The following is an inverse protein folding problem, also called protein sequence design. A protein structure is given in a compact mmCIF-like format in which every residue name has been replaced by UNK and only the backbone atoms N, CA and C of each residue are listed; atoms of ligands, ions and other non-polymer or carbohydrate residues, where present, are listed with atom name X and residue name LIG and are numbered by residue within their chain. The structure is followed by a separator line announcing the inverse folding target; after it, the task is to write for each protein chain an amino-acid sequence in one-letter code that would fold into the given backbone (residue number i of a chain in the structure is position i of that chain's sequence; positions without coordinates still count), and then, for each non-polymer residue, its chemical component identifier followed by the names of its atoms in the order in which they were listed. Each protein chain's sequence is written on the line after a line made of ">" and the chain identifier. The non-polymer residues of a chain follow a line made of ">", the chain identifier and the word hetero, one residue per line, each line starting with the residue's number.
data_IF_501755534044
#
_entry.id   IF_501755534044
#
_cell.length_a   1.000
_cell.length_b   1.000
_cell.length_c   1.000
_cell.angle_alpha   90.00
_cell.angle_beta   90.00
_cell.angle_gamma   90.00
#
_symmetry.space_group_name_H-M   'P 1'
#
loop_
_entity.id
_entity.type
_entity.pdbx_description
1 polymer ?
#
# COMPACT_ATOMS: atom_id res chain seq x y z
N UNK A 1 23.13 12.95 -13.25
CA UNK A 1 22.48 11.37 -12.88
C UNK A 1 21.21 12.07 -11.89
N UNK A 2 20.20 11.47 -12.59
CA UNK A 2 18.68 11.17 -11.14
C UNK A 2 19.05 10.07 -10.64
N UNK A 3 18.72 10.09 -9.63
CA UNK A 3 18.34 9.08 -8.90
C UNK A 3 16.62 8.70 -8.50
N UNK A 4 16.49 8.08 -8.53
CA UNK A 4 14.99 6.96 -8.18
C UNK A 4 14.60 6.62 -6.96
N UNK A 5 14.09 6.94 -6.12
CA UNK A 5 13.80 6.16 -4.51
C UNK A 5 12.43 6.01 -4.32
N UNK A 6 12.53 4.39 -3.62
CA UNK A 6 11.51 4.65 -3.19
C UNK A 6 10.95 4.81 -2.05
N UNK A 7 10.07 5.72 -1.81
CA UNK A 7 9.20 6.65 -1.01
C UNK A 7 8.84 5.79 0.22
N UNK A 8 8.63 4.50 -0.17
CA UNK A 8 7.55 3.72 1.38
C UNK A 8 8.67 2.87 2.15
N UNK A 9 8.76 3.56 3.56
CA UNK A 9 9.62 3.14 5.06
C UNK A 9 9.79 1.49 4.50
N UNK A 10 8.36 0.63 4.47
CA UNK A 10 8.62 -0.81 4.41
C UNK A 10 8.31 -1.29 2.97
N UNK A 11 9.21 -0.95 1.92
CA UNK A 11 9.20 -1.64 0.84
C UNK A 11 9.02 -3.30 0.43
N UNK A 12 10.12 -3.99 1.34
CA UNK A 12 9.68 -5.29 1.45
C UNK A 12 8.23 -5.58 2.47
N UNK A 13 7.48 -6.64 2.68
CA UNK A 13 6.48 -6.87 3.23
C UNK A 13 6.45 -7.51 5.18
N UNK A 14 8.17 -6.53 5.55
CA UNK A 14 8.45 -7.04 6.92
C UNK A 14 6.87 -6.52 7.61
N UNK A 15 6.85 -7.07 9.02
CA UNK A 15 5.98 -7.41 9.74
C UNK A 15 5.80 -5.97 10.91
N UNK A 16 7.31 -5.45 10.38
CA UNK A 16 7.54 -4.23 11.41
C UNK A 16 6.53 -3.20 10.53
N UNK A 17 6.01 -2.40 11.67
CA UNK A 17 5.13 -1.39 11.13
C UNK A 17 3.88 -0.98 10.49
N UNK A 18 3.38 -2.25 10.49
CA UNK A 18 2.04 -3.06 10.04
C UNK A 18 1.16 -2.73 10.99
N UNK A 19 0.15 -2.55 10.90
CA UNK A 19 -1.35 -2.50 12.03
C UNK A 19 -2.16 -3.27 11.33
N UNK A 20 -2.79 -4.24 11.86
CA UNK A 20 -4.07 -5.62 11.37
C UNK A 20 -5.08 -4.90 12.28
N UNK A 21 -6.25 -5.37 11.27
CA UNK A 21 -7.41 -5.72 12.13
C UNK A 21 -8.08 -6.74 11.05
N UNK A 22 -8.98 -7.99 12.19
CA UNK A 22 -9.61 -8.76 11.80
C UNK A 22 -8.93 -9.89 11.25
N UNK A 23 -7.24 -9.93 11.22
CA UNK A 23 -6.05 -10.93 10.98
C UNK A 23 -6.18 -11.92 12.29
N UNK A 24 -6.85 -13.39 11.90
CA UNK A 24 -6.35 -14.25 12.66
C UNK A 24 -4.37 -14.58 12.58
N UNK A 25 -4.31 -14.46 11.37
CA UNK A 25 -2.92 -14.64 11.26
C UNK A 25 -2.08 -14.09 10.13
N UNK A 26 -0.79 -13.77 10.31
CA UNK A 26 0.27 -13.57 9.54
C UNK A 26 1.08 -13.86 9.64
N UNK A 27 2.19 -14.05 8.03
CA UNK A 27 3.22 -14.53 8.10
C UNK A 27 4.21 -13.97 7.20
N UNK A 28 5.52 -14.03 7.15
CA UNK A 28 6.14 -13.89 5.54
C UNK A 28 6.83 -15.22 5.12
N UNK A 29 6.24 -15.50 3.98
CA UNK A 29 6.75 -17.19 3.40
C UNK A 29 6.99 -16.49 2.16
N UNK A 30 8.20 -16.98 1.23
CA UNK A 30 8.64 -16.51 0.26
C UNK A 30 8.45 -15.07 -0.40
N UNK A 31 8.93 -14.16 0.38
CA UNK A 31 8.66 -13.02 0.10
C UNK A 31 7.42 -12.17 -0.15
N UNK A 32 5.97 -12.83 0.22
CA UNK A 32 5.18 -12.22 0.60
C UNK A 32 4.30 -12.15 2.10
N UNK A 33 4.00 -10.89 2.50
CA UNK A 33 3.14 -10.93 3.46
C UNK A 33 1.32 -11.84 3.54
N UNK A 34 1.74 -13.04 4.21
CA UNK A 34 0.62 -13.99 4.07
C UNK A 34 -0.81 -13.61 5.29
N UNK A 35 -1.80 -12.73 5.05
CA UNK A 35 -2.18 -12.80 6.01
C UNK A 35 -4.08 -13.21 5.40
N UNK A 36 -4.60 -13.71 6.88
CA UNK A 36 -5.54 -14.94 6.98
C UNK A 36 -6.51 -14.02 7.34
N UNK A 37 -8.08 -13.94 7.28
CA UNK A 37 -8.65 -13.30 8.29
C UNK A 37 -9.42 -14.28 9.17
N UNK A 38 -10.35 -13.99 10.05
CA UNK A 38 -11.03 -14.39 11.16
C UNK A 38 -12.06 -15.30 11.10
N UNK A 39 -12.67 -14.73 9.50
CA UNK A 39 -13.98 -15.33 8.99
C UNK A 39 -15.29 -15.28 9.82
N UNK A 40 -15.19 -14.00 10.79
CA UNK A 40 -16.70 -14.76 11.41
C UNK A 40 -17.59 -13.05 11.14
N UNK A 41 -17.20 -12.41 10.08
CA UNK A 41 -17.80 -10.93 9.86
C UNK A 41 -18.08 -10.97 8.47
N UNK A 42 -18.73 -9.83 8.39
CA UNK A 42 -19.22 -9.53 7.52
C UNK A 42 -18.86 -7.68 6.88
N UNK A 43 -18.71 -7.61 5.66
CA UNK A 43 -18.00 -6.03 5.25
C UNK A 43 -16.25 -6.05 5.16
N UNK A 44 -15.60 -5.12 5.47
CA UNK A 44 -13.93 -4.51 5.09
C UNK A 44 -13.46 -5.32 6.68
N UNK A 45 -13.01 -6.37 6.35
CA UNK A 45 -12.96 -6.86 7.59
C UNK A 45 -10.97 -7.49 7.83
N UNK A 46 -10.74 -7.86 6.78
CA UNK A 46 -9.38 -8.72 7.05
C UNK A 46 -8.39 -7.06 6.13
N UNK A 47 -7.97 -6.25 7.54
CA UNK A 47 -6.81 -5.21 7.10
C UNK A 47 -5.46 -5.22 7.48
N UNK A 48 -4.39 -4.54 6.53
CA UNK A 48 -3.42 -4.43 7.06
C UNK A 48 -3.27 -2.54 6.43
N UNK A 49 -2.39 -1.80 7.61
CA UNK A 49 -2.25 -0.55 6.89
C UNK A 49 -1.10 0.18 7.74
N UNK A 50 -0.27 1.13 7.25
CA UNK A 50 0.64 1.74 7.52
C UNK A 50 0.48 3.12 7.91
N UNK A 51 0.70 4.03 8.82
CA UNK A 51 -0.43 5.42 9.16
C UNK A 51 -1.63 5.39 9.34
N UNK A 52 -2.46 5.81 9.26
CA UNK A 52 -3.74 5.94 9.45
C UNK A 52 -4.61 4.86 8.95
N UNK A 53 -5.11 4.31 10.15
CA UNK A 53 -7.13 3.33 9.73
C UNK A 53 -7.75 4.35 9.06
N UNK A 54 -8.49 3.95 8.00
CA UNK A 54 -9.85 4.89 7.19
C UNK A 54 -11.28 4.92 8.30
N UNK A 55 -10.84 4.13 9.56
CA UNK A 55 -12.26 3.39 10.12
C UNK A 55 -11.96 4.19 11.27
N UNK A 56 -11.11 4.62 11.76
CA UNK A 56 -10.39 5.27 12.55
C UNK A 56 -10.22 6.98 12.71
N UNK A 57 -11.29 8.02 12.84
CA UNK A 57 -10.62 9.72 12.81
C UNK A 57 -10.27 10.15 13.23
N UNK A 58 -9.01 8.86 14.25
CA UNK A 58 -7.70 8.70 14.63
C UNK A 58 -6.69 9.40 13.74
N UNK A 59 -6.04 10.60 14.13
CA UNK A 59 -5.01 10.77 12.99
C UNK A 59 -3.68 10.86 13.33
N UNK A 60 -2.99 10.10 14.54
CA UNK A 60 -2.11 10.13 15.34
C UNK A 60 -1.10 9.39 14.60
N UNK A 61 -1.41 8.47 13.58
CA UNK A 61 -0.43 7.72 13.08
C UNK A 61 0.38 7.76 11.54
N UNK A 62 -0.36 9.45 11.15
CA UNK A 62 0.23 9.45 10.16
C UNK A 62 1.58 9.14 9.85
N UNK A 63 2.64 9.81 10.50
CA UNK A 63 3.85 10.28 10.47
C UNK A 63 4.22 8.81 10.27
N UNK A 64 4.01 7.77 10.20
CA UNK A 64 4.38 5.84 10.05
C UNK A 64 4.14 5.97 8.48
N UNK A 65 3.48 6.93 7.70
CA UNK A 65 3.06 6.78 6.60
C UNK A 65 4.41 7.45 6.00
N UNK A 66 4.46 7.46 4.64
CA UNK A 66 5.25 7.85 3.63
C UNK A 66 5.31 9.36 3.48
N UNK A 67 6.56 9.91 3.76
CA UNK A 67 6.58 11.79 3.56
C UNK A 67 6.58 12.02 2.50
N UNK A 68 5.98 12.65 1.69
CA UNK A 68 5.55 13.57 0.25
C UNK A 68 6.35 14.50 0.29
N UNK A 69 8.02 15.06 0.09
CA UNK A 69 8.44 16.54 0.36
C UNK A 69 8.24 17.40 -0.37
N UNK A 70 7.49 17.09 -1.47
CA UNK A 70 7.06 18.35 -2.58
C UNK A 70 5.77 18.26 -3.38
N UNK A 71 5.15 19.23 -3.51
CA UNK A 71 3.83 18.90 -4.37
C UNK A 71 4.34 18.60 -5.86
N UNK A 72 3.46 17.24 -6.48
CA UNK A 72 3.64 16.60 -7.50
C UNK A 72 2.90 15.37 -7.47
N UNK A 73 2.80 14.68 -9.00
CA UNK A 73 2.37 13.37 -9.22
C UNK A 73 3.43 12.46 -8.56
N UNK A 74 2.29 11.52 -7.79
CA UNK A 74 2.95 9.98 -7.44
C UNK A 74 2.17 9.04 -8.00
N UNK A 75 2.64 7.77 -8.04
CA UNK A 75 2.30 6.65 -8.02
C UNK A 75 2.52 5.93 -6.95
N UNK A 76 1.55 4.80 -6.98
CA UNK A 76 1.87 3.82 -5.31
C UNK A 76 1.45 2.92 -6.14
N UNK A 77 2.00 1.36 -6.03
CA UNK A 77 1.84 -0.04 -6.54
C UNK A 77 2.35 -0.93 -5.14
N UNK A 78 1.41 -1.89 -5.18
CA UNK A 78 1.48 -3.02 -4.33
C UNK A 78 1.13 -3.98 -5.03
N UNK A 79 2.20 -5.43 -5.40
CA UNK A 79 1.71 -6.60 -5.82
C UNK A 79 0.59 -7.42 -4.90
N UNK A 80 -0.20 -7.61 -5.06
CA UNK A 80 -0.72 -8.66 -4.32
C UNK A 80 -1.37 -10.20 -5.03
N UNK A 81 -1.61 -11.07 -3.81
CA UNK A 81 -1.80 -12.33 -4.58
C UNK A 81 -3.25 -12.86 -3.72
N UNK A 82 -4.30 -13.25 -4.41
CA UNK A 82 -5.50 -14.29 -3.72
C UNK A 82 -5.29 -15.62 -4.16
N UNK A 83 -5.20 -16.55 -3.36
CA UNK A 83 -5.77 -18.14 -3.72
C UNK A 83 -6.71 -17.88 -4.72
N UNK A 84 -8.24 -17.37 -3.97
CA UNK A 84 -9.54 -17.73 -4.35
C UNK A 84 -10.05 -16.07 -4.51
N UNK A 85 -11.14 -15.79 -5.17
CA UNK A 85 -11.60 -14.85 -5.74
C UNK A 85 -12.06 -13.86 -4.51
N UNK A 86 -11.47 -12.73 -4.35
CA UNK A 86 -11.82 -12.44 -2.92
C UNK A 86 -11.37 -10.61 -3.68
N UNK A 87 -12.29 -9.58 -3.64
CA UNK A 87 -12.65 -8.47 -3.41
C UNK A 87 -10.97 -7.70 -1.91
N UNK A 88 -10.00 -7.20 -3.12
CA UNK A 88 -9.54 -5.97 -2.45
C UNK A 88 -9.53 -4.86 -2.66
N UNK A 89 -9.04 -3.92 -1.69
CA UNK A 89 -9.65 -2.37 -2.07
C UNK A 89 -7.83 -1.79 -1.10
N UNK A 90 -7.25 -1.33 -1.83
CA UNK A 90 -5.91 -0.13 -1.88
C UNK A 90 -6.30 1.37 -1.40
N UNK A 91 -6.46 1.83 -0.56
CA UNK A 91 -7.22 3.06 0.36
C UNK A 91 -5.54 3.61 -0.31
N UNK A 92 -5.11 4.81 -0.44
CA UNK A 92 -4.53 6.08 -0.04
C UNK A 92 -4.97 7.38 0.33
N UNK A 93 -4.58 7.72 1.54
CA UNK A 93 -4.88 9.09 2.47
C UNK A 93 -3.77 9.81 2.45
N UNK A 94 -4.02 10.79 1.92
CA UNK A 94 -3.19 12.23 2.39
C UNK A 94 -3.82 12.70 3.47
N UNK A 95 -2.43 13.50 4.34
CA UNK A 95 -2.78 14.25 4.90
C UNK A 95 -1.41 14.92 5.66
N UNK A 96 -2.26 16.39 5.91
CA UNK A 96 -1.13 17.59 6.33
C UNK A 96 -0.55 17.15 7.89
N UNK A 97 0.47 18.22 7.62
CA UNK A 97 1.85 18.18 9.06
C UNK A 97 1.06 18.28 10.20
N UNK A 98 -0.47 18.91 9.99
CA UNK A 98 -1.09 18.90 11.41
C UNK A 98 -2.03 17.69 11.59
N UNK A 99 -1.96 17.16 10.97
CA UNK A 99 -2.51 15.47 10.93
C UNK A 99 -4.12 15.63 10.14
N UNK A 100 -4.54 16.94 9.50
CA UNK A 100 -6.18 16.65 9.02
C UNK A 100 -5.81 16.00 7.44
N UNK A 101 -7.20 15.20 7.13
CA UNK A 101 -6.74 14.37 6.19
C UNK A 101 -6.93 15.69 4.84
N UNK A 102 -6.29 15.97 3.79
CA UNK A 102 -6.18 16.45 2.90
C UNK A 102 -7.55 15.32 1.06
N UNK A 103 -8.24 16.11 0.85
CA UNK A 103 -9.45 15.27 0.06
C UNK A 103 -9.76 14.20 0.43
N UNK A 104 -10.34 13.47 -0.80
CA UNK A 104 -11.00 12.17 -0.35
C UNK A 104 -10.24 11.05 -0.42
N UNK A 105 -10.03 10.07 0.27
CA UNK A 105 -9.55 8.59 0.10
C UNK A 105 -9.15 8.21 -1.38
N UNK A 106 -8.15 7.64 -1.85
CA UNK A 106 -8.14 7.62 -3.60
C UNK A 106 -7.92 5.51 -3.24
N UNK A 107 -8.78 5.02 -3.61
CA UNK A 107 -9.07 3.80 -3.73
C UNK A 107 -9.28 2.82 -5.25
N UNK A 108 -8.51 2.11 -5.04
CA UNK A 108 -8.30 1.19 -6.36
C UNK A 108 -9.03 -0.22 -5.86
N UNK A 109 -9.89 -1.15 -6.72
CA UNK A 109 -10.25 -2.38 -6.65
C UNK A 109 -10.03 -2.89 -7.44
N UNK A 110 -9.87 -4.99 -6.70
CA UNK A 110 -9.84 -5.90 -7.32
C UNK A 110 -10.68 -6.98 -6.87
N UNK A 111 -10.90 -7.64 -7.83
CA UNK A 111 -11.81 -8.66 -7.91
C UNK A 111 -11.90 -9.63 -8.33
N UNK A 112 -10.44 -10.38 -8.61
CA UNK A 112 -9.97 -11.37 -9.24
C UNK A 112 -9.15 -12.27 -8.03
N UNK A 113 -8.75 -13.75 -8.30
CA UNK A 113 -7.19 -14.14 -7.68
C UNK A 113 -6.30 -14.46 -8.52
N UNK A 114 -5.32 -14.86 -7.98
CA UNK A 114 -4.00 -15.00 -8.42
C UNK A 114 -3.10 -13.63 -8.17
N UNK A 115 -2.06 -13.76 -8.68
CA UNK A 115 -0.95 -12.25 -8.57
C UNK A 115 -1.53 -11.97 -9.53
N UNK A 116 -1.39 -10.09 -8.86
CA UNK A 116 -1.72 -8.91 -9.67
C UNK A 116 -0.69 -7.40 -8.92
N UNK A 117 -0.91 -6.53 -9.88
CA UNK A 117 -0.59 -5.01 -9.16
C UNK A 117 -1.65 -4.24 -9.27
N UNK A 118 -1.75 -3.94 -7.80
CA UNK A 118 -2.69 -2.44 -7.85
C UNK A 118 -2.11 -1.17 -8.07
N UNK A 119 -2.75 -0.28 -8.79
CA UNK A 119 -1.91 1.00 -8.84
C UNK A 119 -2.74 1.80 -8.66
N UNK A 120 -2.36 2.94 -7.79
CA UNK A 120 -2.89 4.17 -8.04
C UNK A 120 -2.46 5.76 -8.04
N UNK A 121 -2.46 6.80 -8.89
CA UNK A 121 -2.17 7.93 -9.03
C UNK A 121 -2.31 8.83 -7.97
N UNK A 122 -1.62 9.84 -7.45
CA UNK A 122 -1.40 10.64 -6.63
C UNK A 122 -1.15 12.00 -6.69
N UNK A 123 -2.25 12.69 -6.94
CA UNK A 123 -1.72 14.45 -6.69
C UNK A 123 -1.57 14.88 -5.23
N UNK A 124 -0.28 15.50 -5.06
CA UNK A 124 0.14 15.99 -3.70
C UNK A 124 -0.20 17.45 -4.05
N UNK A 125 -1.23 18.62 -3.65
CA UNK A 125 -0.97 19.53 -4.15
C UNK A 125 0.58 20.50 -2.75
N UNK A 126 0.41 19.92 -2.29
CA UNK A 126 1.85 20.78 -1.46
C UNK A 126 2.50 19.26 -0.56
N UNK A 127 3.48 19.78 0.20
CA UNK A 127 4.39 18.46 1.09
C UNK A 127 3.23 18.27 1.94
N UNK A 128 2.68 16.72 2.33
CA UNK A 128 1.97 16.10 3.09
C UNK A 128 2.62 14.80 3.13
N UNK A 129 1.83 13.69 4.11
CA UNK A 129 2.16 12.61 4.32
C UNK A 129 1.25 11.54 3.67
N UNK A 130 1.32 10.55 2.97
CA UNK A 130 0.62 9.76 2.41
C UNK A 130 0.32 8.76 3.38
N UNK A 131 -0.78 7.90 3.68
CA UNK A 131 -0.72 6.58 4.84
C UNK A 131 -1.57 5.51 3.73
N UNK A 132 -1.32 4.21 3.49
CA UNK A 132 -2.27 3.72 2.96
C UNK A 132 -2.67 2.05 3.76
N UNK A 133 -3.50 1.69 3.27
CA UNK A 133 -4.58 0.59 3.63
C UNK A 133 -4.67 -0.44 2.73
N UNK A 134 -4.87 -1.83 2.86
CA UNK A 134 -5.18 -2.93 1.54
C UNK A 134 -6.21 -3.69 2.74
N UNK A 135 -7.09 -3.69 2.43
CA UNK A 135 -8.06 -4.45 2.78
C UNK A 135 -8.81 -5.03 2.26
N UNK A 136 -9.80 -6.63 2.51
CA UNK A 136 -10.67 -7.61 1.99
C UNK A 136 -11.67 -7.17 2.31
N UNK A 137 -13.15 -7.42 1.22
CA UNK A 137 -14.52 -7.54 2.05
C UNK A 137 -14.90 -9.18 2.71
N UNK A 138 -15.73 -9.50 3.18
CA UNK A 138 -16.29 -10.00 3.74
C UNK A 138 -15.89 -11.54 3.12
N UNK A 139 -15.11 -12.17 4.17
CA UNK A 139 -14.39 -13.15 3.34
C UNK A 139 -15.35 -14.64 3.46
N UNK A 140 -15.59 -15.84 2.64
CA UNK A 140 -16.07 -16.69 2.77
C UNK A 140 -15.04 -17.86 3.48
N UNK A 141 -15.51 -18.96 3.64
CA UNK A 141 -14.86 -19.58 4.39
C UNK A 141 -13.31 -20.23 3.90
N UNK A 142 -14.01 -20.29 1.83
CA UNK A 142 -12.62 -20.66 0.70
C UNK A 142 -12.13 -19.24 0.32
N UNK A 143 -12.04 -18.10 0.80
CA UNK A 143 -11.71 -17.11 0.62
C UNK A 143 -11.51 -16.38 1.10
N UNK A 144 -10.07 -16.65 2.24
CA UNK A 144 -10.45 -15.49 3.46
C UNK A 144 -8.49 -15.45 3.87
N UNK A 145 -7.66 -15.80 2.32
CA UNK A 145 -6.43 -15.28 2.56
C UNK A 145 -5.57 -14.40 1.72
N UNK A 146 -5.12 -13.47 1.75
CA UNK A 146 -4.14 -12.54 0.44
C UNK A 146 -3.02 -12.42 1.19
N UNK A 147 -1.98 -12.16 -0.07
CA UNK A 147 -0.79 -11.31 0.17
C UNK A 147 -0.32 -10.47 -0.54
N UNK A 148 0.52 -9.42 0.23
CA UNK A 148 0.93 -8.55 -0.36
C UNK A 148 2.68 -8.36 -0.62
N UNK A 149 3.04 -7.76 -1.62
CA UNK A 149 4.90 -7.54 -1.67
C UNK A 149 5.22 -6.17 -2.20
N UNK A 150 6.51 -6.02 -2.24
CA UNK A 150 6.90 -5.11 -3.32
C UNK A 150 5.99 -3.89 -3.86
N UNK A 151 6.16 -3.15 -2.52
CA UNK A 151 5.21 -2.02 -2.11
C UNK A 151 6.32 -1.08 -3.22
N UNK A 152 5.72 0.02 -3.87
CA UNK A 152 6.21 1.21 -4.70
C UNK A 152 5.93 2.58 -4.12
N UNK A 153 6.27 3.17 -4.16
CA UNK A 153 5.95 5.38 -3.93
C UNK A 153 7.08 5.90 -4.49
N UNK A 154 6.41 6.13 -5.51
CA UNK A 154 7.73 6.81 -6.48
C UNK A 154 7.08 8.78 -7.23
N UNK A 155 7.31 9.16 -7.30
CA UNK A 155 7.41 10.23 -7.99
C UNK A 155 6.74 9.87 -9.91
N UNK A 156 6.06 10.44 -10.43
CA UNK A 156 5.54 9.81 -11.63
C UNK A 156 6.32 9.89 -12.60
N UNK A 157 7.40 11.05 -12.65
CA UNK A 157 8.59 10.86 -13.33
C UNK A 157 9.45 10.14 -13.30
N UNK A 158 10.00 9.61 -12.43
CA UNK A 158 10.64 8.46 -11.63
C UNK A 158 9.92 7.18 -12.11
N UNK A 159 8.62 7.04 -11.60
CA UNK A 159 8.18 5.84 -12.17
C UNK A 159 8.46 5.64 -13.57
N UNK A 160 8.04 6.40 -14.39
CA UNK A 160 8.06 6.45 -16.17
C UNK A 160 9.35 5.65 -16.67
N UNK A 161 10.54 6.50 -16.02
CA UNK A 161 12.02 6.09 -16.21
C UNK A 161 12.15 4.53 -15.64
N UNK A 162 11.72 4.74 -14.52
CA UNK A 162 11.88 2.78 -14.26
C UNK A 162 11.04 2.10 -14.98
N UNK A 163 10.00 2.20 -15.60
CA UNK A 163 8.99 1.14 -16.80
C UNK A 163 9.71 1.48 -18.15
N UNK A 164 10.28 2.57 -18.59
CA UNK A 164 11.34 2.59 -19.78
C UNK A 164 12.33 1.87 -19.43
N UNK A 165 13.03 1.82 -18.29
CA UNK A 165 14.24 0.91 -17.52
C UNK A 165 14.33 -0.86 -17.92
N UNK A 166 12.68 -1.80 -17.66
CA UNK A 166 12.54 -2.62 -17.19
C UNK A 166 12.20 -2.38 -15.82
N UNK A 167 12.45 -1.66 -14.80
CA UNK A 167 12.40 -2.28 -13.55
C UNK A 167 10.89 -1.89 -13.42
N UNK A 168 10.56 -2.99 -12.60
CA UNK A 168 9.25 -3.09 -12.14
C UNK A 168 9.15 -2.62 -10.41
N UNK A 169 10.21 -2.89 -9.76
CA UNK A 169 10.02 -2.43 -8.15
C UNK A 169 11.55 -2.52 -7.86
N UNK A 170 12.09 -1.90 -6.65
CA UNK A 170 13.40 -1.53 -5.87
C UNK A 170 13.07 -1.56 -4.48
N UNK A 171 13.92 -2.10 -3.66
CA UNK A 171 14.20 -1.95 -2.48
C UNK A 171 14.63 -0.36 -1.87
N UNK A 172 13.34 0.58 -1.01
CA UNK A 172 13.73 1.54 -0.57
C UNK A 172 15.26 1.97 -0.38
N UNK A 173 16.23 1.43 0.18
CA UNK A 173 17.74 1.40 0.22
C UNK A 173 18.33 1.15 -1.27
N UNK A 174 17.66 0.74 -2.07
CA UNK A 174 18.54 0.58 -3.47
C UNK A 174 18.06 2.32 -4.32
N UNK A 175 18.83 2.37 -4.62
CA UNK A 175 18.87 3.77 -5.70
C UNK A 175 19.25 3.27 -7.00
N UNK A 176 18.42 3.34 -7.74
CA UNK A 176 18.72 3.52 -9.18
C UNK A 176 19.15 4.24 -9.52
N UNK A 177 20.28 4.35 -10.62
CA UNK A 177 20.97 5.26 -11.25
C UNK A 177 20.68 5.22 -12.84
N UNK A 178 19.95 6.43 -13.03
CA UNK A 178 19.55 6.57 -14.57
C UNK A 178 21.07 6.77 -14.82
N UNK A 179 21.52 6.51 -16.70
CA UNK A 179 22.50 6.30 -17.29
C UNK A 179 22.28 7.72 -17.78
#
# INVERSE_FOLDING_TARGET
>A
MSESRNLIPNPKPLDQGMSYKQVASHEILDGWLRVTGNNTDTGWIMKCWQGIDLDTNVTTGYRNGVRLAAPGDYVAEIGVHTPERLRLQFVLILVSDSGERIGNPISVFSDTSGPRTMRADVTAGEPCWLTWLLRASAPTANAREWGLRRMTIVSKPDYERMREQGISWFDGDSIVRGD
#
